data_IF_878024933353
#
_entry.id   IF_878024933353
#
_cell.length_a   1.000
_cell.length_b   1.000
_cell.length_c   1.000
_cell.angle_alpha   90.00
_cell.angle_beta   90.00
_cell.angle_gamma   90.00
#
_symmetry.space_group_name_H-M   'P 1'
#
loop_
_entity.id
_entity.type
_entity.pdbx_description
1 polymer ?
#
# COMPACT_ATOMS: atom_id res chain seq x y z
N UNK A 1 25.50 0.12 5.38
CA UNK A 1 25.23 -1.08 4.45
C UNK A 1 25.60 -1.16 3.06
N UNK A 2 24.05 -0.96 2.58
CA UNK A 2 23.74 -1.15 1.30
C UNK A 2 24.92 -0.15 0.61
N UNK A 3 25.38 1.25 0.51
CA UNK A 3 26.54 1.93 -0.05
C UNK A 3 27.80 1.00 -0.29
N UNK A 4 28.08 0.21 0.92
CA UNK A 4 28.89 -0.94 1.23
C UNK A 4 28.75 -2.11 0.19
N UNK A 5 27.71 -2.44 0.15
CA UNK A 5 27.52 -3.67 -1.11
C UNK A 5 27.49 -2.77 -2.47
N UNK A 6 27.20 -2.04 -2.67
CA UNK A 6 26.95 -0.89 -4.02
C UNK A 6 28.70 -0.77 -4.43
N UNK A 7 29.33 -0.38 -3.55
CA UNK A 7 30.85 -0.06 -3.72
C UNK A 7 31.55 -1.24 -3.96
N UNK A 8 31.06 -2.55 -3.87
CA UNK A 8 31.78 -3.35 -3.26
C UNK A 8 33.18 -3.90 -2.52
N UNK A 9 32.76 -2.74 -1.29
CA UNK A 9 33.13 -3.20 -0.07
C UNK A 9 32.65 -3.76 0.79
N UNK A 10 31.96 -4.58 0.68
CA UNK A 10 31.37 -5.49 1.95
C UNK A 10 31.63 -7.28 1.00
N UNK A 11 31.42 -8.18 1.80
CA UNK A 11 31.32 -8.83 1.97
C UNK A 11 30.50 -9.83 1.20
N UNK A 12 29.10 -9.21 1.33
CA UNK A 12 27.81 -9.96 0.68
C UNK A 12 28.24 -9.64 -1.03
N UNK A 13 28.83 -8.37 -1.55
CA UNK A 13 29.17 -8.23 -3.12
C UNK A 13 29.66 -9.74 -3.34
N UNK A 14 30.52 -10.31 -2.82
CA UNK A 14 31.34 -11.62 -3.16
C UNK A 14 30.50 -12.43 -4.02
N UNK A 15 29.24 -12.32 -2.79
CA UNK A 15 28.30 -13.73 -2.97
C UNK A 15 27.37 -13.46 -3.68
N UNK A 16 27.08 -11.97 -4.31
CA UNK A 16 25.97 -11.76 -4.75
C UNK A 16 26.55 -11.53 -6.39
N UNK A 17 27.86 -11.36 -6.82
CA UNK A 17 29.06 -11.27 -8.25
C UNK A 17 28.51 -12.84 -8.52
N UNK A 18 28.75 -14.30 -7.22
CA UNK A 18 28.57 -15.22 -8.10
C UNK A 18 27.05 -16.17 -7.63
N UNK A 19 26.36 -15.01 -7.42
CA UNK A 19 24.79 -15.72 -7.87
C UNK A 19 24.42 -15.84 -9.15
N UNK A 20 23.74 -17.16 -9.39
CA UNK A 20 23.34 -17.63 -11.09
C UNK A 20 22.04 -16.33 -11.22
N UNK A 21 21.02 -16.37 -9.96
CA UNK A 21 19.76 -15.70 -10.06
C UNK A 21 19.44 -14.62 -8.93
N UNK A 22 19.99 -13.79 -8.78
CA UNK A 22 20.49 -12.65 -7.75
C UNK A 22 18.94 -12.03 -7.40
N UNK A 23 18.52 -11.97 -6.27
CA UNK A 23 16.94 -11.04 -5.84
C UNK A 23 17.14 -10.15 -4.86
N UNK A 24 16.87 -9.20 -4.81
CA UNK A 24 16.95 -7.97 -3.69
C UNK A 24 15.27 -7.42 -4.13
N UNK A 25 14.55 -7.85 -2.40
CA UNK A 25 13.04 -7.74 -1.72
C UNK A 25 13.39 -6.22 -1.14
N UNK A 26 12.77 -5.24 -1.86
CA UNK A 26 12.64 -3.78 -0.85
C UNK A 26 11.24 -4.25 -0.29
N UNK A 27 11.39 -3.85 0.58
CA UNK A 27 9.96 -3.35 1.57
C UNK A 27 9.61 -1.92 1.72
N UNK A 28 8.33 -1.94 2.20
CA UNK A 28 7.89 -0.66 1.77
C UNK A 28 8.23 0.02 2.82
N UNK A 29 8.67 -0.72 4.70
CA UNK A 29 9.15 0.61 5.42
C UNK A 29 10.59 1.09 5.01
N UNK A 30 11.31 0.93 3.82
CA UNK A 30 12.90 1.20 3.22
C UNK A 30 11.80 2.64 2.40
N UNK A 31 11.42 2.22 1.72
CA UNK A 31 10.73 3.41 1.28
C UNK A 31 9.37 4.31 1.04
N UNK A 32 8.89 4.31 2.72
CA UNK A 32 8.26 5.24 3.34
C UNK A 32 9.18 6.48 3.83
N UNK A 33 10.51 5.89 4.20
CA UNK A 33 11.34 6.96 4.70
C UNK A 33 11.16 8.51 4.05
N UNK A 34 11.77 9.45 4.20
CA UNK A 34 11.80 11.01 3.57
C UNK A 34 12.89 10.72 2.57
N UNK A 35 13.73 9.54 2.63
CA UNK A 35 14.97 9.57 1.12
C UNK A 35 14.62 8.19 0.45
N UNK A 36 13.22 7.63 0.78
CA UNK A 36 13.14 6.74 0.11
C UNK A 36 12.71 6.36 -1.32
N UNK A 37 13.31 7.54 -1.58
CA UNK A 37 13.24 7.91 -3.77
C UNK A 37 14.92 7.68 -3.82
N UNK A 38 15.65 8.04 -2.74
CA UNK A 38 17.33 7.69 -2.94
C UNK A 38 17.47 6.17 -2.41
N UNK A 39 16.37 5.83 -1.40
CA UNK A 39 16.85 4.28 -1.37
C UNK A 39 16.67 3.24 -2.37
N UNK A 40 15.41 4.08 -3.19
CA UNK A 40 15.04 3.25 -4.14
C UNK A 40 16.23 3.16 -5.72
N UNK A 41 16.49 4.45 -5.88
CA UNK A 41 17.94 4.91 -6.86
C UNK A 41 18.81 3.52 -6.40
N UNK A 42 19.00 3.73 -4.98
CA UNK A 42 20.60 2.80 -5.01
C UNK A 42 20.12 0.88 -5.00
N UNK A 43 18.33 1.02 -4.25
CA UNK A 43 18.39 -0.43 -5.33
C UNK A 43 18.34 -1.23 -6.61
N UNK A 44 17.59 0.07 -7.55
CA UNK A 44 18.04 0.07 -8.48
C UNK A 44 19.69 -0.41 -9.23
N UNK A 45 20.41 0.67 -8.69
CA UNK A 45 21.97 0.19 -9.19
C UNK A 45 22.44 -0.71 -8.45
N UNK A 46 22.06 -1.31 -7.31
CA UNK A 46 22.37 -2.71 -6.84
C UNK A 46 22.01 -3.64 -7.78
N UNK A 47 20.54 -3.71 -8.39
CA UNK A 47 20.22 -4.65 -9.38
C UNK A 47 21.05 -4.42 -10.59
N UNK A 48 21.46 -3.50 -11.47
CA UNK A 48 21.94 -3.35 -12.40
C UNK A 48 23.46 -3.84 -12.15
N UNK A 49 23.84 -3.57 -11.31
CA UNK A 49 25.21 -3.89 -11.07
C UNK A 49 26.17 -5.18 -10.59
N UNK A 50 24.86 -6.07 -10.06
CA UNK A 50 24.54 -7.65 -9.86
C UNK A 50 23.57 -8.50 -10.84
N UNK A 51 23.30 -7.18 -12.25
CA UNK A 51 22.53 -8.68 -13.08
C UNK A 51 21.50 -9.27 -12.31
N UNK A 52 20.36 -8.12 -11.45
CA UNK A 52 19.21 -8.59 -11.00
C UNK A 52 18.36 -8.58 -12.22
N UNK A 53 18.71 -8.04 -13.32
CA UNK A 53 17.39 -7.95 -14.08
C UNK A 53 18.00 -7.97 -15.64
N UNK A 54 18.13 -9.41 -16.03
CA UNK A 54 19.00 -9.49 -17.03
C UNK A 54 18.19 -11.14 -17.25
N UNK A 55 18.64 -11.31 -18.71
CA UNK A 55 19.01 -12.77 -19.18
C UNK A 55 17.52 -13.45 -18.94
N UNK A 56 16.21 -12.86 -18.65
CA UNK A 56 15.25 -13.87 -18.76
C UNK A 56 14.88 -14.19 -16.95
N UNK A 57 15.67 -13.29 -16.32
CA UNK A 57 15.60 -13.48 -15.22
C UNK A 57 15.18 -11.58 -14.58
N UNK A 58 14.31 -11.86 -13.58
CA UNK A 58 13.17 -10.63 -12.73
C UNK A 58 13.96 -10.36 -11.38
N UNK A 59 15.17 -10.23 -10.83
CA UNK A 59 15.23 -10.74 -9.18
C UNK A 59 15.15 -9.21 -8.81
N UNK A 60 14.56 -8.05 -9.28
CA UNK A 60 14.44 -6.66 -8.35
C UNK A 60 12.71 -6.62 -8.38
N UNK A 61 12.56 -7.01 -6.84
CA UNK A 61 10.85 -7.33 -6.20
C UNK A 61 11.04 -5.66 -5.04
N UNK A 62 9.12 -5.60 -5.44
CA UNK A 62 9.08 -4.93 -4.24
C UNK A 62 8.12 -5.16 -3.50
N UNK A 63 7.87 -5.50 -2.50
CA UNK A 63 6.79 -6.41 -1.36
C UNK A 63 6.61 -5.16 -0.78
N UNK A 64 4.98 -4.90 -1.05
CA UNK A 64 3.81 -4.31 -0.66
C UNK A 64 3.21 -4.91 0.65
N UNK A 65 3.15 -3.73 1.39
CA UNK A 65 2.59 -3.81 2.88
C UNK A 65 0.64 -3.81 2.87
N UNK A 66 0.32 -3.18 1.83
CA UNK A 66 -1.02 -3.31 1.82
C UNK A 66 -1.99 -3.92 0.61
N UNK A 67 -3.26 -4.55 0.47
CA UNK A 67 -3.63 -5.25 -0.59
C UNK A 67 -4.21 -4.27 -2.06
N UNK A 68 -4.67 -3.00 -1.48
CA UNK A 68 -5.11 -2.05 -2.43
C UNK A 68 -3.98 -1.04 -3.33
N UNK A 69 -2.33 -1.66 -2.67
CA UNK A 69 -1.53 -0.51 -3.20
C UNK A 69 -1.27 -0.56 -4.80
N UNK A 70 -1.09 -1.94 -4.71
CA UNK A 70 -0.34 -2.66 -6.03
C UNK A 70 -1.61 -2.13 -7.17
N UNK A 71 -2.98 -2.50 -7.16
CA UNK A 71 -3.66 -2.16 -8.17
C UNK A 71 -4.32 -0.75 -8.01
N UNK A 72 -3.98 0.26 -7.08
CA UNK A 72 -3.99 1.81 -6.92
C UNK A 72 -2.57 2.24 -8.11
N UNK A 73 -1.77 1.09 -7.70
CA UNK A 73 -0.53 2.26 -8.29
C UNK A 73 -0.54 1.72 -10.51
N UNK A 74 -1.51 0.41 -10.86
CA UNK A 74 -1.90 -0.24 -12.03
C UNK A 74 -2.61 0.99 -12.25
N UNK A 75 -3.65 1.92 -11.79
CA UNK A 75 -4.59 2.65 -12.14
C UNK A 75 -3.66 3.87 -12.12
N UNK A 76 -2.92 4.07 -11.74
CA UNK A 76 -2.22 5.57 -11.77
C UNK A 76 -2.96 6.53 -10.29
N UNK A 77 -3.07 5.89 -9.36
CA UNK A 77 -3.50 6.49 -8.23
C UNK A 77 -2.16 7.30 -7.33
N UNK A 78 -1.60 7.95 -8.05
CA UNK A 78 -0.46 8.86 -7.17
C UNK A 78 -0.82 10.14 -7.44
N UNK A 79 -0.51 10.89 -6.52
CA UNK A 79 -0.45 12.40 -6.94
C UNK A 79 0.31 12.86 -8.21
N UNK A 80 -0.97 13.19 -8.80
CA UNK A 80 -0.42 14.30 -10.40
C UNK A 80 0.27 15.11 -10.13
N UNK A 81 0.45 15.76 -11.58
CA UNK A 81 1.35 17.34 -11.59
C UNK A 81 0.73 18.30 -10.33
N UNK A 82 1.32 18.90 -9.70
CA UNK A 82 0.95 19.70 -8.17
C UNK A 82 0.14 18.92 -7.51
N UNK A 83 -0.19 17.58 -7.44
CA UNK A 83 -0.74 16.89 -6.41
C UNK A 83 0.21 17.03 -5.08
N UNK A 84 -0.72 16.64 -3.95
CA UNK A 84 0.24 16.17 -2.54
C UNK A 84 0.12 14.39 -2.14
N UNK A 85 0.97 13.92 -1.87
CA UNK A 85 0.96 13.57 -0.76
C UNK A 85 0.87 12.92 0.30
N UNK A 86 0.98 11.94 0.92
CA UNK A 86 0.17 11.73 2.33
C UNK A 86 0.80 13.30 3.70
N UNK A 87 1.80 13.37 3.45
CA UNK A 87 2.34 14.69 4.20
C UNK A 87 2.21 15.66 3.47
N UNK A 88 1.90 16.09 2.47
CA UNK A 88 1.24 17.18 2.07
C UNK A 88 -0.03 17.50 2.02
N UNK A 89 -0.52 16.42 2.30
CA UNK A 89 -2.56 16.46 2.32
C UNK A 89 -2.52 16.54 3.63
N UNK A 90 -1.68 16.27 4.68
CA UNK A 90 -1.72 16.74 6.33
C UNK A 90 -1.19 17.68 6.30
N UNK A 91 -0.32 18.00 6.24
CA UNK A 91 0.65 19.75 6.38
C UNK A 91 -0.31 20.92 5.35
N UNK A 92 -1.03 20.54 4.41
CA UNK A 92 -2.06 21.53 4.15
C UNK A 92 -3.52 21.68 4.65
N UNK A 93 -4.09 20.56 5.31
CA UNK A 93 -5.06 20.28 6.11
C UNK A 93 -4.99 21.21 7.24
N UNK A 94 -4.13 20.85 7.94
CA UNK A 94 -3.31 21.45 9.44
C UNK A 94 -3.02 23.39 9.10
N UNK A 95 -2.79 23.49 7.89
CA UNK A 95 -2.60 24.83 7.21
C UNK A 95 -3.77 25.52 6.58
N UNK A 96 -5.19 25.16 6.54
CA UNK A 96 -6.13 25.50 5.93
C UNK A 96 -6.08 25.76 4.49
N UNK A 97 -5.20 24.83 3.77
CA UNK A 97 -4.73 25.19 2.64
C UNK A 97 -5.75 23.50 1.45
N UNK A 98 -5.94 23.19 2.71
CA UNK A 98 -7.07 21.85 1.93
C UNK A 98 -8.13 21.58 2.76
N UNK A 99 -9.71 21.88 2.64
CA UNK A 99 -11.05 22.46 3.40
C UNK A 99 -11.59 21.02 3.71
N UNK A 100 -10.84 19.86 2.49
CA UNK A 100 -11.81 18.84 2.13
C UNK A 100 -10.89 17.60 2.17
N UNK A 101 -10.74 16.44 3.23
CA UNK A 101 -10.00 15.28 2.87
C UNK A 101 -11.10 14.43 3.05
N UNK A 102 -11.03 13.42 1.99
CA UNK A 102 -11.46 12.23 2.06
C UNK A 102 -10.85 10.56 2.27
N UNK A 103 -11.40 10.32 3.21
CA UNK A 103 -10.49 9.18 3.16
C UNK A 103 -11.47 7.87 3.22
N UNK A 104 -10.39 6.98 2.35
CA UNK A 104 -11.23 5.70 1.64
C UNK A 104 -10.72 4.88 3.02
N UNK A 105 -11.33 4.04 3.50
CA UNK A 105 -10.54 2.97 3.93
C UNK A 105 -9.13 3.60 5.07
N UNK A 106 -9.23 4.72 5.14
CA UNK A 106 -7.76 5.19 5.26
C UNK A 106 -7.74 5.35 6.61
N UNK A 107 -7.20 4.60 7.58
CA UNK A 107 -6.97 4.62 9.12
C UNK A 107 -5.27 4.57 9.09
N UNK A 108 -4.30 4.39 9.00
CA UNK A 108 -2.87 4.58 9.00
C UNK A 108 -2.71 6.17 8.73
N UNK A 109 -3.25 6.97 8.83
CA UNK A 109 -2.66 8.75 8.86
C UNK A 109 -2.55 8.90 10.01
N UNK A 110 -1.79 10.24 10.04
CA UNK A 110 -2.03 11.10 11.67
C UNK A 110 -3.24 11.94 11.55
N UNK A 111 -4.01 11.81 11.82
CA UNK A 111 -5.73 11.93 11.69
C UNK A 111 -5.75 13.09 12.83
N UNK A 112 -4.78 13.66 14.13
CA UNK A 112 -5.01 14.31 14.85
C UNK A 112 -3.75 16.06 13.46
N UNK A 113 -3.17 15.71 12.42
CA UNK A 113 -2.71 16.73 11.47
C UNK A 113 -4.09 17.38 10.55
N UNK A 114 -5.50 16.55 10.58
CA UNK A 114 -6.42 17.11 9.86
C UNK A 114 -7.18 18.20 10.01
N UNK A 115 -6.56 19.04 11.32
CA UNK A 115 -6.91 20.44 11.32
C UNK A 115 -8.37 20.75 11.23
N UNK A 116 -8.51 21.72 10.61
CA UNK A 116 -10.31 22.05 10.45
C UNK A 116 -10.87 21.90 9.37
N UNK A 117 -10.03 20.90 8.33
CA UNK A 117 -10.66 20.18 7.24
C UNK A 117 -11.97 19.61 7.36
N UNK A 118 -12.68 19.36 6.46
CA UNK A 118 -14.10 18.49 6.53
C UNK A 118 -13.82 17.45 6.00
N UNK A 119 -14.04 16.13 7.21
CA UNK A 119 -13.76 14.90 6.65
C UNK A 119 -14.84 13.98 6.35
N UNK A 120 -14.69 13.49 5.19
CA UNK A 120 -15.26 12.18 4.64
C UNK A 120 -14.60 11.26 4.98
N UNK A 121 -14.83 10.31 5.95
CA UNK A 121 -14.31 9.00 5.92
C UNK A 121 -15.43 7.64 5.07
N UNK A 122 -14.95 6.93 4.26
CA UNK A 122 -15.73 5.75 3.80
C UNK A 122 -14.95 4.96 3.87
N UNK A 123 -15.39 3.66 4.57
CA UNK A 123 -14.98 2.62 5.76
C UNK A 123 -16.11 1.90 5.70
N UNK A 124 -15.35 0.83 6.40
CA UNK A 124 -16.45 -0.42 6.55
C UNK A 124 -16.12 -0.96 8.51
N UNK A 125 -15.51 -0.52 8.86
CA UNK A 125 -14.74 0.06 10.36
C UNK A 125 -14.57 0.94 11.13
N UNK A 126 -15.60 1.44 12.62
CA UNK A 126 -14.72 2.61 13.05
C UNK A 126 -13.49 2.43 13.45
N UNK A 127 -12.41 2.96 12.89
CA UNK A 127 -10.96 3.45 14.17
C UNK A 127 -10.44 4.91 13.81
N UNK A 128 -9.44 5.10 13.58
CA UNK A 128 -9.05 6.25 13.78
C UNK A 128 -9.03 7.65 12.68
N UNK A 129 -9.57 6.88 11.33
CA UNK A 129 -10.29 7.91 10.50
C UNK A 129 -11.36 8.17 10.50
N UNK A 130 -12.44 7.17 10.79
CA UNK A 130 -13.91 7.60 11.30
C UNK A 130 -14.15 7.96 12.30
N UNK A 131 -13.24 8.26 13.27
CA UNK A 131 -13.32 9.00 14.67
C UNK A 131 -12.86 9.94 14.27
N UNK A 132 -12.14 10.75 13.27
CA UNK A 132 -11.98 12.18 13.13
C UNK A 132 -12.90 12.63 11.91
N UNK A 133 -13.64 11.98 11.78
CA UNK A 133 -14.46 12.47 10.12
C UNK A 133 -16.02 13.09 11.00
N UNK A 134 -16.32 14.09 9.88
CA UNK A 134 -17.87 14.67 10.02
C UNK A 134 -18.54 14.15 9.30
N UNK A 135 -18.28 13.35 8.29
CA UNK A 135 -19.21 12.53 7.68
C UNK A 135 -18.95 11.14 7.90
N UNK A 136 -19.56 9.85 7.87
CA UNK A 136 -19.43 8.83 8.08
C UNK A 136 -20.37 7.87 6.48
N UNK A 137 -19.69 7.16 5.73
CA UNK A 137 -20.22 6.98 4.28
C UNK A 137 -19.78 5.19 4.78
N UNK A 138 -20.78 4.73 5.36
CA UNK A 138 -20.73 2.93 5.32
C UNK A 138 -20.39 2.15 3.82
N UNK A 139 -18.83 1.85 4.06
CA UNK A 139 -18.98 0.97 2.89
C UNK A 139 -18.96 -0.68 3.15
N UNK A 140 -18.60 -1.54 2.17
CA UNK A 140 -18.30 -2.84 2.73
C UNK A 140 -17.22 -3.31 2.99
N UNK A 141 -17.04 -4.41 3.90
CA UNK A 141 -15.77 -5.34 3.65
C UNK A 141 -15.41 -6.09 2.68
N UNK A 142 -13.77 -6.43 3.00
CA UNK A 142 -13.50 -7.22 1.45
C UNK A 142 -14.74 -8.49 1.06
N UNK A 143 -14.92 -9.23 1.97
CA UNK A 143 -16.10 -10.30 2.01
C UNK A 143 -17.53 -10.19 1.49
N UNK A 144 -18.12 -8.79 2.00
CA UNK A 144 -18.99 -7.80 1.25
C UNK A 144 -19.40 -7.25 -0.28
N UNK A 145 -18.53 -7.76 -0.96
CA UNK A 145 -18.13 -7.16 -2.36
C UNK A 145 -17.59 -8.11 -3.32
N UNK A 146 -18.08 -8.09 -4.67
CA UNK A 146 -17.14 -8.84 -5.74
C UNK A 146 -16.50 -7.26 -5.95
N UNK A 147 -14.48 -7.52 -5.72
CA UNK A 147 -14.16 -6.77 -5.60
C UNK A 147 -12.77 -7.03 -6.42
N UNK A 148 -12.08 -6.28 -7.56
CA UNK A 148 -10.39 -6.55 -7.77
C UNK A 148 -9.49 -6.03 -6.77
N UNK A 149 -8.40 -7.12 -6.97
CA UNK A 149 -7.45 -6.54 -6.13
C UNK A 149 -6.20 -7.23 -6.83
N UNK A 150 -4.67 -6.73 -6.34
CA UNK A 150 -3.60 -6.84 -7.25
C UNK A 150 -2.62 -7.28 -6.05
N UNK A 151 -2.24 -8.80 -6.11
CA UNK A 151 -0.85 -8.60 -5.30
C UNK A 151 -0.01 -8.35 -5.70
N UNK A 152 1.16 -8.56 -4.41
CA UNK A 152 2.61 -7.91 -4.75
C UNK A 152 3.36 -8.53 -5.49
N UNK A 153 2.81 -9.47 -6.56
CA UNK A 153 3.63 -10.29 -7.94
C UNK A 153 2.35 -9.34 -8.74
N UNK A 154 1.74 -8.40 -8.95
CA UNK A 154 1.02 -8.29 -9.57
C UNK A 154 0.10 -8.83 -10.03
N UNK A 155 -0.52 -9.92 -9.67
CA UNK A 155 -1.63 -10.78 -10.16
C UNK A 155 -2.79 -10.13 -9.72
N UNK A 156 -3.84 -10.49 -10.72
CA UNK A 156 -5.10 -9.17 -10.52
C UNK A 156 -6.11 -10.64 -10.07
N UNK A 157 -7.19 -10.40 -8.51
CA UNK A 157 -7.70 -11.48 -8.47
C UNK A 157 -9.11 -10.49 -8.01
N UNK A 158 -10.14 -11.82 -8.14
CA UNK A 158 -11.42 -11.01 -7.75
C UNK A 158 -11.57 -11.78 -6.76
N UNK A 159 -12.46 -11.28 -5.38
CA UNK A 159 -13.27 -11.55 -4.38
C UNK A 159 -14.53 -11.84 -5.16
N UNK A 160 -15.29 -12.78 -4.24
CA UNK A 160 -16.89 -13.05 -4.67
C UNK A 160 -17.58 -12.56 -3.17
N UNK A 161 -19.18 -12.35 -3.82
CA UNK A 161 -19.78 -11.57 -2.51
C UNK A 161 -20.00 -12.94 -1.53
N UNK A 162 -19.75 -12.86 -0.53
CA UNK A 162 -20.02 -14.19 0.67
C UNK A 162 -21.23 -13.62 1.39
N UNK A 163 -21.34 -12.44 1.81
CA UNK A 163 -22.37 -11.95 3.00
C UNK A 163 -22.45 -10.54 2.47
N UNK A 164 -23.99 -10.34 2.42
CA UNK A 164 -24.21 -8.73 2.35
C UNK A 164 -23.70 -8.39 3.26
N UNK A 165 -23.52 -6.51 2.92
CA UNK A 165 -22.93 -5.47 3.59
C UNK A 165 -24.03 -5.06 4.92
N UNK A 166 -23.52 -5.15 6.36
CA UNK A 166 -24.67 -5.39 7.33
C UNK A 166 -25.22 -3.77 7.02
N UNK A 167 -26.56 -3.61 7.94
CA UNK A 167 -27.63 -2.11 7.98
C UNK A 167 -27.96 -1.78 6.42
N UNK A 168 -27.36 -0.24 6.57
CA UNK A 168 -27.49 0.38 5.31
C UNK A 168 -25.86 0.93 4.70
N UNK A 169 -24.93 -0.30 4.80
CA UNK A 169 -23.85 -0.32 4.01
C UNK A 169 -24.12 -0.56 2.62
N UNK A 170 -23.33 0.32 1.84
CA UNK A 170 -23.00 -0.20 0.00
C UNK A 170 -21.73 -0.43 -0.18
N UNK A 171 -21.39 -1.34 -1.60
CA UNK A 171 -20.78 -1.17 -1.96
C UNK A 171 -19.49 -0.11 -2.50
N UNK A 172 -18.41 0.00 -2.65
CA UNK A 172 -17.56 1.51 -2.40
C UNK A 172 -17.39 2.06 -3.71
N UNK A 173 -17.76 1.47 -5.19
CA UNK A 173 -18.05 2.42 -5.97
C UNK A 173 -19.59 2.58 -5.98
N UNK A 174 -20.07 2.04 -5.53
CA UNK A 174 -21.59 2.74 -5.81
C UNK A 174 -21.75 4.10 -4.83
N UNK A 175 -21.26 3.93 -3.34
CA UNK A 175 -20.87 5.40 -3.02
C UNK A 175 -20.20 6.41 -3.75
N UNK A 176 -19.17 6.27 -4.16
CA UNK A 176 -18.40 6.93 -5.25
C UNK A 176 -19.12 7.48 -6.14
N UNK A 177 -19.77 6.40 -6.54
CA UNK A 177 -20.67 6.84 -8.07
C UNK A 177 -22.09 7.53 -7.53
N UNK A 178 -22.90 7.11 -6.37
CA UNK A 178 -23.67 8.37 -6.05
C UNK A 178 -23.20 9.58 -5.88
N UNK A 179 -21.91 9.78 -5.27
CA UNK A 179 -21.31 11.15 -4.69
C UNK A 179 -21.32 11.93 -5.94
N UNK A 180 -20.84 11.00 -6.84
CA UNK A 180 -20.00 11.59 -8.36
C UNK A 180 -21.48 12.59 -8.83
N UNK A 181 -22.80 11.97 -8.83
CA UNK A 181 -23.59 11.89 -9.18
C UNK A 181 -24.66 13.15 -8.87
N UNK A 182 -24.26 13.04 -7.15
CA UNK A 182 -24.81 14.27 -6.56
C UNK A 182 -23.93 15.71 -6.96
N UNK A 183 -22.83 15.55 -7.13
CA UNK A 183 -21.95 16.54 -7.15
C UNK A 183 -22.05 17.19 -8.60
N UNK A 184 -22.85 16.38 -9.56
CA UNK A 184 -22.87 16.64 -11.25
C UNK A 184 -21.61 16.12 -11.94
N UNK A 185 -20.85 15.78 -10.96
CA UNK A 185 -19.45 14.64 -11.95
C UNK A 185 -19.41 12.83 -12.13
N UNK A 186 -20.53 13.14 -13.49
CA UNK A 186 -20.93 11.81 -13.31
C UNK A 186 -19.78 10.97 -14.00
N UNK A 187 -19.50 9.79 -13.22
CA UNK A 187 -18.25 8.86 -12.97
C UNK A 187 -18.57 8.50 -14.45
N UNK A 188 -19.51 7.82 -15.16
CA UNK A 188 -19.69 7.59 -16.14
C UNK A 188 -19.67 5.78 -16.79
N UNK A 189 -20.09 4.87 -15.55
CA UNK A 189 -20.43 3.71 -15.38
C UNK A 189 -21.65 3.80 -14.89
N UNK A 190 -22.34 2.73 -14.93
CA UNK A 190 -23.79 2.64 -13.51
C UNK A 190 -23.75 1.17 -13.20
N UNK A 191 -23.09 0.25 -13.78
CA UNK A 191 -22.74 -0.97 -13.31
C UNK A 191 -21.28 -1.66 -12.98
N UNK A 192 -21.04 -2.90 -12.30
CA UNK A 192 -19.67 -3.03 -11.89
C UNK A 192 -18.89 -3.36 -13.27
N UNK A 193 -19.17 -4.26 -14.23
CA UNK A 193 -19.08 -4.91 -15.59
C UNK A 193 -18.63 -3.67 -16.44
N UNK A 194 -19.29 -1.78 -16.28
CA UNK A 194 -18.69 -1.17 -17.02
C UNK A 194 -17.88 -0.42 -16.34
N UNK A 195 -17.55 -0.40 -14.78
CA UNK A 195 -16.44 0.13 -14.09
C UNK A 195 -15.26 -0.79 -13.93
N UNK A 196 -15.59 -2.17 -14.59
CA UNK A 196 -14.13 -3.50 -14.91
C UNK A 196 -14.13 -2.58 -15.99
N UNK A 197 -14.50 -2.30 -17.31
CA UNK A 197 -14.47 -2.11 -18.42
C UNK A 197 -13.85 -0.76 -18.18
N UNK A 198 -13.91 0.04 -17.69
CA UNK A 198 -13.47 1.30 -17.47
C UNK A 198 -12.01 0.93 -16.80
N UNK A 199 -11.97 0.23 -15.84
CA UNK A 199 -10.65 -0.37 -15.22
C UNK A 199 -9.15 -0.85 -16.38
N UNK A 200 -9.96 -1.81 -17.18
CA UNK A 200 -9.52 -2.39 -18.43
C UNK A 200 -8.79 -1.54 -19.77
N UNK A 201 -9.40 -0.31 -19.48
CA UNK A 201 -9.05 1.09 -20.38
C UNK A 201 -8.23 1.92 -20.14
N UNK A 202 -8.31 2.00 -18.56
CA UNK A 202 -7.23 2.75 -18.29
C UNK A 202 -5.51 1.59 -17.91
N UNK A 203 -5.80 0.53 -17.86
CA UNK A 203 -4.43 -0.58 -18.03
C UNK A 203 -5.87 -1.58 -18.18
N UNK A 204 -4.94 -2.19 -19.36
CA UNK A 204 -4.73 -3.56 -19.88
C UNK A 204 -4.64 -4.57 -19.02
N UNK A 205 -3.56 -4.77 -17.83
CA UNK A 205 -3.49 -5.72 -16.75
C UNK A 205 -4.75 -5.96 -15.99
N UNK A 206 -5.79 -5.28 -16.08
CA UNK A 206 -6.88 -5.69 -15.31
C UNK A 206 -8.00 -6.84 -16.08
N UNK A 207 -7.44 -6.89 -17.35
CA UNK A 207 -8.15 -7.67 -18.09
C UNK A 207 -7.61 -9.47 -17.66
N UNK A 208 -6.27 -10.04 -17.26
CA UNK A 208 -5.25 -10.75 -17.10
C UNK A 208 -6.02 -11.34 -15.99
N UNK A 209 -6.73 -11.78 -15.68
CA UNK A 209 -7.19 -12.40 -13.73
C UNK A 209 -6.49 -13.24 -13.83
N UNK A 210 -6.24 -13.94 -12.87
CA UNK A 210 -5.27 -15.08 -12.36
C UNK A 210 -3.65 -15.57 -12.97
N UNK A 211 -3.55 -14.33 -13.56
CA UNK A 211 -2.26 -14.63 -14.33
C UNK A 211 -1.33 -13.81 -13.52
N UNK A 212 -0.59 -14.84 -13.52
CA UNK A 212 1.19 -14.45 -12.97
C UNK A 212 1.55 -13.10 -13.66
N UNK A 213 2.39 -12.19 -13.18
CA UNK A 213 3.23 -10.82 -13.90
C UNK A 213 4.31 -11.65 -14.63
N UNK A 214 4.79 -12.68 -14.50
CA UNK A 214 5.77 -13.50 -15.05
C UNK A 214 5.46 -14.04 -16.43
N UNK A 215 4.53 -14.69 -16.38
CA UNK A 215 3.80 -14.94 -17.50
C UNK A 215 2.86 -14.08 -18.37
N UNK A 216 2.77 -13.16 -18.26
CA UNK A 216 2.42 -11.80 -18.78
C UNK A 216 2.67 -11.56 -20.18
N UNK A 217 1.82 -11.17 -21.33
CA UNK A 217 2.22 -10.96 -22.35
C UNK A 217 3.23 -9.30 -22.70
N UNK A 218 2.35 -8.56 -22.12
CA UNK A 218 3.44 -7.25 -21.50
C UNK A 218 4.54 -7.16 -20.90
N UNK A 219 5.30 -7.00 -21.09
CA UNK A 219 7.06 -6.98 -20.65
C UNK A 219 7.06 -5.56 -19.84
N UNK A 220 7.36 -5.31 -18.70
CA UNK A 220 8.07 -3.92 -18.13
C UNK A 220 9.36 -3.68 -18.66
N UNK A 221 9.18 -2.57 -19.35
CA UNK A 221 10.76 -2.35 -19.52
C UNK A 221 11.21 -1.67 -18.31
N UNK A 222 13.39 -2.46 -17.80
CA UNK A 222 13.92 -1.97 -16.94
C UNK A 222 14.42 -0.41 -17.42
N UNK A 223 13.75 0.57 -16.72
CA UNK A 223 13.87 1.88 -16.97
C UNK A 223 14.46 2.89 -15.70
N UNK A 224 15.33 3.92 -15.48
CA UNK A 224 15.30 4.94 -14.79
C UNK A 224 14.39 5.08 -13.81
N UNK A 225 14.09 4.99 -12.36
CA UNK A 225 13.68 5.50 -11.40
C UNK A 225 14.10 5.38 -9.93
N UNK A 226 13.42 6.16 -9.18
CA UNK A 226 14.01 7.22 -7.85
C UNK A 226 14.27 8.34 -8.37
N UNK A 227 14.77 8.94 -6.95
CA UNK A 227 15.70 10.39 -7.10
C UNK A 227 17.36 10.40 -6.88
N UNK A 228 18.16 11.23 -7.07
CA UNK A 228 19.60 11.17 -7.09
C UNK A 228 19.65 12.10 -5.53
N UNK A 229 20.68 11.40 -4.63
CA UNK A 229 21.13 11.95 -3.50
C UNK A 229 21.58 11.35 -2.43
N UNK A 230 21.84 11.70 -1.22
CA UNK A 230 22.65 10.61 -0.13
C UNK A 230 21.44 10.56 0.62
N UNK A 231 21.75 8.85 0.93
CA UNK A 231 20.56 7.93 1.49
C UNK A 231 20.97 8.31 3.24
N UNK A 232 20.15 8.57 3.65
CA UNK A 232 20.03 9.23 5.23
C UNK A 232 20.48 7.85 5.92
N UNK A 233 21.65 8.41 7.09
CA UNK A 233 22.07 7.06 7.79
C UNK A 233 21.32 6.32 8.98
N UNK A 234 19.90 6.85 9.36
CA UNK A 234 18.79 6.59 9.98
C UNK A 234 19.00 4.64 9.63
N UNK A 235 18.51 3.67 10.38
CA UNK A 235 18.34 2.50 10.52
C UNK A 235 16.96 2.25 9.71
N UNK A 236 16.91 1.23 9.03
CA UNK A 236 15.52 0.70 8.20
C UNK A 236 15.07 0.03 9.45
N UNK A 237 13.84 0.35 9.45
CA UNK A 237 12.44 0.31 10.71
C UNK A 237 11.47 -0.73 9.71
N UNK A 238 10.78 -1.60 10.85
CA UNK A 238 9.83 -2.74 10.25
C UNK A 238 8.46 -1.57 9.59
N UNK A 239 7.90 -1.85 8.61
CA UNK A 239 6.48 -1.18 8.42
C UNK A 239 5.64 -1.60 9.52
N UNK A 240 5.69 -2.48 10.34
CA UNK A 240 4.59 -3.25 11.09
C UNK A 240 5.17 -3.57 11.97
N UNK A 241 4.79 -2.89 13.09
CA UNK A 241 5.24 -3.18 14.43
C UNK A 241 4.22 -4.10 15.12
N UNK A 242 3.13 -4.51 14.63
CA UNK A 242 2.10 -5.49 15.11
C UNK A 242 1.78 -6.50 14.28
N UNK A 243 1.76 -7.22 14.12
CA UNK A 243 1.65 -8.16 12.57
C UNK A 243 -0.07 -8.82 13.17
N UNK A 244 -0.66 -8.68 13.96
CA UNK A 244 -1.49 -8.83 14.07
C UNK A 244 -2.59 -7.94 14.37
N UNK A 245 -2.07 -6.53 14.39
CA UNK A 245 -2.94 -5.50 14.04
C UNK A 245 -2.70 -4.18 12.94
N UNK A 246 -2.55 -5.00 12.11
CA UNK A 246 -2.10 -3.83 10.70
C UNK A 246 -3.12 -3.35 9.95
N UNK A 247 -4.33 -3.04 10.37
CA UNK A 247 -5.53 -3.10 9.76
C UNK A 247 -6.96 -2.55 10.58
N UNK A 248 -8.07 -1.92 9.89
CA UNK A 248 -9.34 -2.08 10.71
C UNK A 248 -9.98 -3.22 11.39
N UNK A 249 -9.71 -3.86 9.90
CA UNK A 249 -10.38 -5.01 10.69
C UNK A 249 -9.78 -6.11 11.78
N UNK A 250 -8.41 -6.16 11.89
CA UNK A 250 -7.91 -7.10 12.81
C UNK A 250 -7.49 -6.21 14.03
N UNK A 251 -7.26 -4.88 13.72
CA UNK A 251 -7.48 -3.93 15.42
C UNK A 251 -9.27 -4.31 15.84
N UNK A 252 -9.86 -4.57 15.00
CA UNK A 252 -10.98 -4.42 15.66
C UNK A 252 -11.55 -6.04 16.59
N UNK A 253 -10.51 -6.74 15.74
CA UNK A 253 -11.06 -8.25 16.28
C UNK A 253 -10.48 -8.74 17.41
N UNK A 254 -11.28 -9.49 18.52
CA UNK A 254 -11.04 -9.60 19.69
C UNK A 254 -9.62 -10.94 19.39
N UNK A 255 -10.07 -11.72 18.89
CA UNK A 255 -8.66 -13.01 18.81
C UNK A 255 -7.45 -12.42 18.48
N UNK A 256 -7.13 -11.36 17.77
CA UNK A 256 -5.98 -10.39 17.78
C UNK A 256 -5.61 -9.80 18.27
N UNK A 257 -6.31 -9.39 18.87
CA UNK A 257 -6.19 -8.75 20.46
C UNK A 257 -5.85 -9.75 21.20
N UNK A 258 -5.89 -10.86 21.52
CA UNK A 258 -5.34 -11.84 22.59
C UNK A 258 -4.42 -12.10 21.86
N UNK A 259 -4.25 -12.43 20.71
CA UNK A 259 -2.65 -12.65 20.07
C UNK A 259 -1.41 -11.33 20.32
N UNK A 260 -1.89 -10.27 19.92
CA UNK A 260 -0.92 -9.26 20.41
C UNK A 260 -0.47 -9.73 21.55
N UNK A 261 -1.31 -9.77 22.84
CA UNK A 261 -1.23 -9.82 24.14
C UNK A 261 -0.62 -11.20 24.69
N UNK A 262 -0.66 -12.07 24.22
CA UNK A 262 0.04 -13.66 24.19
C UNK A 262 1.27 -13.08 23.68
N UNK A 263 1.63 -12.79 22.25
CA UNK A 263 2.90 -13.09 21.41
C UNK A 263 3.70 -12.08 21.47
N UNK A 264 3.32 -10.42 22.07
CA UNK A 264 3.71 -9.07 22.00
C UNK A 264 4.09 -8.62 23.35
N UNK A 265 3.74 -9.58 24.34
CA UNK A 265 4.76 -8.51 25.43
C UNK A 265 5.74 -9.40 26.08
N UNK A 266 6.86 -8.81 26.15
CA UNK A 266 8.37 -9.39 25.74
C UNK A 266 8.86 -10.44 27.35
N UNK A 267 9.88 -10.46 26.34
CA UNK A 267 11.14 -11.06 27.23
C UNK A 267 11.45 -10.28 28.31
N UNK A 268 11.24 -10.20 29.23
CA UNK A 268 11.71 -9.55 30.47
C UNK A 268 11.79 -10.72 31.62
N UNK A 269 12.90 -11.03 32.40
CA UNK A 269 13.62 -11.69 33.38
C UNK A 269 12.60 -11.89 34.41
N UNK A 270 11.79 -13.79 34.31
CA UNK A 270 11.25 -13.99 35.59
C UNK A 270 12.74 -13.56 36.47
N UNK A 271 12.82 -12.79 37.61
CA UNK A 271 13.66 -12.78 38.58
C UNK A 271 12.80 -13.88 39.42
N UNK A 272 13.47 -15.13 39.59
CA UNK A 272 12.58 -15.63 40.88
C UNK A 272 12.79 -14.91 41.91
N UNK A 273 11.68 -14.93 42.83
CA UNK A 273 11.49 -15.02 44.33
C UNK A 273 10.67 -16.29 44.55
N UNK A 274 11.74 -17.51 44.58
CA UNK A 274 11.36 -18.42 45.35
C UNK A 274 12.58 -18.77 46.20
N UNK A 275 12.74 -18.12 47.30
CA UNK A 275 13.75 -17.86 48.34
C UNK A 275 13.60 -17.67 49.30
#
# INVERSE_FOLDING_TARGET
MLGQILSRSHMFAKLMDAAQRPMLILGQGALARPDGSVVLTTARNLATRFGMVDHGWNGFNVLHGAAARVGALDLGFVPGKNGRDVAGILNGAASGKIEVVYLLGADEIDTASLGSAFVIYQGHHGDAGASAADVVLPGAAYTEKNATYVNTEGRVQQTNLAVHPPGQARTDWMILRALSQALGQKAGYDSLEQLRAHMIRTNAVFAEVDVAAADRTAKTEWTTFGASGDMNESPFGSAVENFYMTDPISRASETMARCTDTFRVPHFSVTGTNG
#
